data_IF_993938890760
#
_entry.id   IF_993938890760
#
_cell.length_a   1.000
_cell.length_b   1.000
_cell.length_c   1.000
_cell.angle_alpha   90.00
_cell.angle_beta   90.00
_cell.angle_gamma   90.00
#
_symmetry.space_group_name_H-M   'P 1'
#
loop_
_entity.id
_entity.type
_entity.pdbx_description
1 polymer ?
#
# COMPACT_ATOMS: atom_id res chain seq x y z
N UNK A 1 -3.74 0.80 17.53
CA UNK A 1 -4.92 1.97 17.07
C UNK A 1 -3.97 2.64 15.97
N UNK A 2 -2.08 3.14 16.18
CA UNK A 2 -1.82 4.04 14.80
C UNK A 2 -1.88 3.56 13.92
N UNK A 3 -2.11 2.64 13.36
CA UNK A 3 -2.73 2.10 11.82
C UNK A 3 -3.88 1.58 11.65
N UNK A 4 -4.83 2.42 12.34
CA UNK A 4 -6.16 2.40 12.21
C UNK A 4 -6.42 4.47 11.67
N UNK A 5 -5.86 4.93 12.86
CA UNK A 5 -5.88 6.64 12.70
C UNK A 5 -5.01 6.94 11.28
N UNK A 6 -4.02 6.13 10.75
CA UNK A 6 -3.56 6.23 9.24
C UNK A 6 -4.12 6.20 8.23
N UNK A 7 -4.60 4.78 8.17
CA UNK A 7 -5.78 4.71 7.26
C UNK A 7 -7.01 5.48 7.23
N UNK A 8 -7.53 6.04 8.50
CA UNK A 8 -8.43 7.59 8.37
C UNK A 8 -8.22 8.58 7.76
N UNK A 9 -6.69 9.14 7.70
CA UNK A 9 -6.37 10.15 7.16
C UNK A 9 -6.23 10.03 5.84
N UNK A 10 -5.44 8.65 5.73
CA UNK A 10 -5.68 8.43 4.06
C UNK A 10 -6.47 8.01 2.79
N UNK A 11 -7.70 7.56 3.98
CA UNK A 11 -9.12 7.64 3.22
C UNK A 11 -9.34 9.06 3.20
N UNK A 12 -9.73 9.85 4.09
CA UNK A 12 -10.30 11.27 4.32
C UNK A 12 -9.67 12.10 3.29
N UNK A 13 -8.24 12.43 2.98
CA UNK A 13 -7.96 12.96 2.08
C UNK A 13 -8.08 12.44 0.43
N UNK A 14 -8.29 10.67 0.53
CA UNK A 14 -9.13 10.42 -0.78
C UNK A 14 -9.89 10.56 -1.37
N UNK A 15 -10.85 10.99 -0.51
CA UNK A 15 -12.57 10.56 -0.70
C UNK A 15 -13.07 11.58 -2.08
N UNK A 16 -12.32 12.15 -2.95
CA UNK A 16 -12.26 12.61 -4.06
C UNK A 16 -12.46 11.60 -5.44
N UNK A 17 -11.94 10.78 -5.35
CA UNK A 17 -11.25 9.52 -6.29
C UNK A 17 -11.99 8.60 -5.83
N UNK A 18 -12.01 7.70 -6.56
CA UNK A 18 -11.98 6.02 -5.90
C UNK A 18 -10.85 5.48 -5.86
N UNK A 19 -10.25 4.79 -4.82
CA UNK A 19 -9.04 4.52 -4.25
C UNK A 19 -9.33 3.30 -3.75
N UNK A 20 -8.05 2.28 -4.11
CA UNK A 20 -7.69 0.89 -4.21
C UNK A 20 -6.30 1.06 -3.20
N UNK A 21 -6.83 0.07 -1.94
CA UNK A 21 -5.74 -0.49 -1.09
C UNK A 21 -4.65 -1.31 -1.68
N UNK A 22 -3.62 -1.80 -1.25
CA UNK A 22 -2.90 -2.82 -1.94
C UNK A 22 -2.26 -2.70 0.07
N UNK A 23 -2.65 -3.48 0.12
CA UNK A 23 -2.12 -4.24 1.59
C UNK A 23 -1.40 -4.84 1.90
N UNK A 24 -0.10 -5.28 2.17
CA UNK A 24 0.79 -6.49 2.24
C UNK A 24 0.00 -7.06 3.50
N UNK A 25 -0.05 -8.49 3.14
CA UNK A 25 -1.02 -8.99 4.13
C UNK A 25 -0.31 -10.04 5.16
N UNK A 26 1.02 -9.93 4.89
CA UNK A 26 2.26 -10.51 5.59
C UNK A 26 2.78 -9.80 7.35
N UNK A 27 1.90 -8.41 7.06
CA UNK A 27 2.56 -7.79 8.24
C UNK A 27 1.06 -7.02 8.93
N UNK A 28 -0.15 -7.52 8.35
CA UNK A 28 -1.55 -7.31 9.30
C UNK A 28 -1.22 -8.35 10.78
N UNK A 29 -1.88 -7.45 11.51
CA UNK A 29 -2.56 -8.21 12.59
C UNK A 29 -3.81 -8.20 12.54
N UNK A 30 -3.95 -9.74 13.06
CA UNK A 30 -5.40 -10.55 12.97
C UNK A 30 -6.77 -9.22 13.27
N UNK A 31 -6.63 -8.24 14.40
CA UNK A 31 -7.28 -7.55 14.72
C UNK A 31 -8.00 -6.56 13.78
N UNK A 32 -6.67 -6.11 12.63
CA UNK A 32 -6.92 -5.46 11.38
C UNK A 32 -7.61 -6.08 10.53
N UNK A 33 -7.23 -7.23 10.02
CA UNK A 33 -7.67 -7.87 9.45
C UNK A 33 -9.26 -7.66 9.13
N UNK A 34 -9.65 -8.16 10.46
CA UNK A 34 -11.45 -8.37 10.79
C UNK A 34 -12.20 -7.13 10.71
N UNK A 35 -11.16 -5.74 11.25
CA UNK A 35 -11.89 -4.45 11.20
C UNK A 35 -11.64 -3.99 9.47
N UNK A 36 -10.86 -4.57 8.80
CA UNK A 36 -10.85 -3.93 7.20
C UNK A 36 -11.97 -3.66 6.39
N UNK A 37 -12.88 -5.06 6.53
CA UNK A 37 -14.11 -4.66 6.05
C UNK A 37 -15.16 -4.02 6.33
N UNK A 38 -15.06 -4.04 7.57
CA UNK A 38 -16.04 -2.41 8.25
C UNK A 38 -15.59 -1.22 7.52
N UNK A 39 -14.12 -1.21 8.04
CA UNK A 39 -13.49 0.13 7.42
C UNK A 39 -14.02 0.72 5.91
N UNK A 40 -13.83 -0.43 5.22
CA UNK A 40 -14.06 -0.66 3.34
C UNK A 40 -15.77 -0.22 3.29
N UNK A 41 -16.32 -0.43 3.96
CA UNK A 41 -18.20 -0.41 4.07
C UNK A 41 -18.07 1.16 4.43
N UNK A 42 -17.92 1.74 5.43
CA UNK A 42 -18.47 2.48 6.02
C UNK A 42 -17.37 3.95 5.63
N UNK A 43 -16.13 3.45 4.73
CA UNK A 43 -15.46 5.25 4.45
C UNK A 43 -15.36 4.79 2.48
N UNK A 44 -16.46 3.77 1.65
CA UNK A 44 -16.53 3.61 0.62
C UNK A 44 -15.03 3.39 -0.12
N UNK A 45 -14.05 2.43 0.61
CA UNK A 45 -13.01 2.50 -0.68
C UNK A 45 -13.01 0.78 -0.62
N UNK A 46 -12.40 0.32 -1.98
CA UNK A 46 -12.09 -1.13 -2.29
C UNK A 46 -10.33 -1.26 -1.47
N UNK A 47 -10.45 -2.49 -1.61
CA UNK A 47 -8.77 -3.46 -1.04
C UNK A 47 -8.73 -4.55 -1.31
N UNK A 48 -7.39 -4.50 -1.15
CA UNK A 48 -6.94 -6.32 -1.78
C UNK A 48 -5.92 -6.46 -1.04
N UNK A 49 -5.64 -7.93 -0.69
CA UNK A 49 -4.18 -8.10 0.23
C UNK A 49 -3.05 -8.90 -1.04
N UNK A 50 -2.20 -8.29 -0.55
CA UNK A 50 -1.02 -8.84 -1.41
C UNK A 50 -0.01 -9.20 -0.67
N UNK A 51 0.84 -10.57 -1.48
CA UNK A 51 1.61 -11.63 -0.89
C UNK A 51 2.42 -12.05 -2.09
N UNK A 52 3.80 -11.82 -1.97
CA UNK A 52 4.52 -12.17 -2.24
C UNK A 52 5.58 -13.11 -1.47
N UNK A 53 5.92 -14.52 -2.02
CA UNK A 53 7.26 -15.71 -1.48
C UNK A 53 8.07 -15.24 -1.64
N UNK A 54 8.83 -14.74 -0.68
CA UNK A 54 10.60 -14.55 -1.03
C UNK A 54 11.46 -15.66 -2.09
N UNK A 55 11.82 -15.06 -2.69
CA UNK A 55 12.29 -16.06 -3.71
C UNK A 55 13.19 -16.99 -3.30
N UNK A 56 13.79 -18.54 -3.34
CA UNK A 56 14.20 -19.14 -2.84
C UNK A 56 16.30 -19.28 -3.51
N UNK A 57 16.46 -17.85 -4.73
CA UNK A 57 17.39 -17.53 -5.32
C UNK A 57 18.09 -16.44 -4.42
N UNK A 58 17.34 -15.61 -3.64
CA UNK A 58 17.61 -14.38 -2.64
C UNK A 58 18.16 -15.04 -0.94
N UNK A 59 19.14 -14.81 -0.88
CA UNK A 59 19.44 -14.59 0.70
C UNK A 59 18.15 -14.33 1.88
N UNK A 60 17.86 -15.47 2.72
CA UNK A 60 16.80 -15.51 3.20
C UNK A 60 17.28 -13.88 4.37
N UNK A 61 16.28 -13.21 4.69
CA UNK A 61 16.73 -11.87 5.59
C UNK A 61 15.72 -12.70 6.61
N UNK A 62 16.36 -12.32 7.98
CA UNK A 62 15.98 -12.85 9.94
C UNK A 62 15.25 -11.02 9.99
N UNK A 63 15.89 -10.16 9.66
CA UNK A 63 15.77 -9.06 10.03
C UNK A 63 14.50 -8.34 9.41
N UNK A 64 13.21 -7.68 9.67
CA UNK A 64 11.60 -7.73 9.46
C UNK A 64 11.54 -6.32 8.60
N UNK A 65 12.74 -5.31 8.86
CA UNK A 65 12.88 -4.20 8.39
C UNK A 65 13.95 -4.47 7.12
N UNK A 66 14.53 -4.76 7.38
CA UNK A 66 15.42 -5.66 5.14
C UNK A 66 14.35 -6.49 4.69
N UNK A 67 13.39 -7.21 4.97
CA UNK A 67 12.35 -7.90 4.32
C UNK A 67 11.08 -7.02 3.84
N UNK A 68 11.01 -5.69 4.50
CA UNK A 68 9.61 -4.87 3.66
C UNK A 68 10.70 -3.74 3.02
N UNK A 69 11.96 -3.68 3.07
CA UNK A 69 12.72 -2.90 2.07
C UNK A 69 12.76 -3.86 0.82
N UNK A 70 13.09 -4.92 0.94
CA UNK A 70 13.15 -6.17 -0.42
C UNK A 70 11.58 -6.24 -1.14
N UNK A 71 10.54 -6.07 -0.44
CA UNK A 71 9.42 -5.71 -0.84
C UNK A 71 9.53 -4.60 -1.67
N UNK A 72 9.36 -3.10 -0.98
CA UNK A 72 9.52 -1.63 -1.58
C UNK A 72 10.74 -1.66 -2.78
N UNK A 73 11.80 -2.27 -2.66
CA UNK A 73 12.96 -2.14 -3.86
C UNK A 73 13.11 -3.10 -5.41
N UNK A 74 12.46 -4.44 -4.40
CA UNK A 74 12.57 -5.52 -5.62
C UNK A 74 11.38 -5.81 -6.57
N UNK A 75 10.32 -5.99 -5.61
CA UNK A 75 9.26 -6.79 -5.54
C UNK A 75 7.95 -5.59 -5.74
N UNK A 76 8.13 -4.73 -6.38
CA UNK A 76 7.02 -3.56 -6.42
C UNK A 76 6.16 -4.01 -7.75
N UNK A 77 7.08 -4.14 -8.81
CA UNK A 77 6.73 -4.58 -10.28
C UNK A 77 5.66 -5.45 -10.10
N UNK A 78 6.37 -6.97 -9.53
CA UNK A 78 5.94 -8.01 -9.79
C UNK A 78 4.37 -8.47 -8.42
N UNK A 79 4.22 -7.56 -7.98
CA UNK A 79 3.21 -7.25 -6.56
C UNK A 79 1.96 -7.28 -6.92
N UNK A 80 1.73 -6.43 -8.25
CA UNK A 80 0.73 -5.68 -8.61
C UNK A 80 0.21 -6.64 -10.27
N UNK A 81 -1.26 -6.64 -10.37
CA UNK A 81 -1.28 -7.06 -11.42
C UNK A 81 -0.90 -6.23 -12.58
N UNK A 82 -1.15 -7.04 -13.98
CA UNK A 82 0.10 -6.59 -15.11
C UNK A 82 -0.86 -4.99 -15.69
N UNK A 83 -1.87 -4.63 -15.21
CA UNK A 83 -2.97 -3.56 -15.35
C UNK A 83 -3.09 -2.73 -14.53
N UNK A 84 -2.36 -2.50 -13.77
CA UNK A 84 -1.79 -1.77 -13.00
C UNK A 84 -0.75 -0.68 -12.94
N UNK A 85 -1.16 0.15 -13.38
CA UNK A 85 0.43 1.07 -14.55
C UNK A 85 0.81 1.93 -13.57
N UNK A 86 0.46 2.31 -12.66
CA UNK A 86 0.55 3.48 -11.30
C UNK A 86 0.39 3.16 -9.39
N UNK A 87 1.00 3.21 -9.18
CA UNK A 87 0.51 3.13 -8.18
C UNK A 87 1.71 4.28 -6.85
N UNK A 88 0.86 4.56 -6.06
CA UNK A 88 1.39 5.69 -4.63
C UNK A 88 1.56 4.81 -3.80
N UNK A 89 3.01 4.93 -3.02
CA UNK A 89 3.25 4.06 -1.84
C UNK A 89 3.68 4.61 -0.82
N UNK A 90 2.55 4.75 0.25
CA UNK A 90 2.49 5.11 1.69
C UNK A 90 3.40 4.68 2.79
N UNK A 91 3.53 4.75 3.56
CA UNK A 91 4.17 3.94 4.37
C UNK A 91 3.33 4.56 5.62
N UNK A 92 3.13 2.99 7.10
CA UNK A 92 2.21 3.70 8.07
C UNK A 92 2.76 4.79 8.95
N UNK A 93 3.30 5.41 8.65
CA UNK A 93 3.95 6.20 9.73
C UNK A 93 3.91 7.67 9.13
N UNK A 94 3.19 7.82 7.65
CA UNK A 94 3.40 9.08 6.98
C UNK A 94 1.60 9.49 7.10
N UNK A 95 1.59 10.88 7.76
CA UNK A 95 0.37 11.72 7.43
C UNK A 95 -0.02 11.87 5.72
N UNK A 96 -1.09 11.87 5.26
CA UNK A 96 -1.53 12.42 4.09
C UNK A 96 -2.34 13.99 4.31
N UNK A 97 -1.60 14.87 4.05
CA UNK A 97 -2.31 16.03 4.16
C UNK A 97 -2.62 16.85 2.90
N UNK A 98 -2.96 16.14 1.85
CA UNK A 98 -3.45 16.54 0.29
C UNK A 98 -3.98 15.49 -0.28
N UNK A 99 -4.76 15.90 -1.51
CA UNK A 99 -5.32 15.20 -2.24
C UNK A 99 -4.49 14.03 -3.11
N UNK A 100 -4.20 12.77 -3.12
CA UNK A 100 -3.10 11.98 -3.57
C UNK A 100 -3.73 11.41 -5.20
N UNK A 101 -4.47 12.01 -6.12
CA UNK A 101 -4.70 12.53 -7.25
C UNK A 101 -3.55 13.36 -7.92
N UNK A 102 -3.30 14.54 -7.37
CA UNK A 102 -1.68 15.54 -7.48
C UNK A 102 -0.69 14.25 -7.59
N UNK A 103 -0.51 13.53 -6.65
CA UNK A 103 0.64 12.49 -7.30
C UNK A 103 0.39 11.12 -8.32
N UNK A 104 -0.77 11.14 -8.25
CA UNK A 104 -1.48 10.28 -9.09
C UNK A 104 -1.62 10.63 -10.84
N UNK A 105 -1.57 12.33 -10.62
CA UNK A 105 -1.25 12.67 -12.07
C UNK A 105 -0.62 13.53 -12.72
N UNK A 106 0.52 13.45 -11.76
CA UNK A 106 1.78 13.73 -11.78
C UNK A 106 2.54 13.12 -13.04
N UNK A 107 3.14 13.75 -13.92
CA UNK A 107 3.77 13.34 -15.11
C UNK A 107 5.53 12.78 -14.54
N UNK A 108 6.04 11.75 -14.63
CA UNK A 108 6.81 11.11 -14.56
C UNK A 108 8.26 11.53 -15.76
N UNK A 109 7.54 12.27 -16.89
CA UNK A 109 8.30 12.41 -17.76
C UNK A 109 9.12 11.44 -18.64
N UNK A 110 8.41 9.66 -18.41
CA UNK A 110 8.93 8.32 -18.32
C UNK A 110 9.92 7.92 -17.28
N UNK A 111 10.19 8.29 -16.20
CA UNK A 111 10.84 7.86 -15.32
C UNK A 111 9.86 6.83 -14.59
N UNK A 112 10.57 5.55 -14.13
CA UNK A 112 9.92 4.95 -13.13
C UNK A 112 9.79 5.06 -12.34
N UNK A 113 10.21 5.81 -11.58
CA UNK A 113 9.84 6.47 -10.09
C UNK A 113 9.96 8.34 -10.10
N UNK A 114 9.06 8.72 -9.43
CA UNK A 114 8.88 10.03 -9.04
C UNK A 114 9.14 10.61 -7.58
#
# INVERSE_FOLDING_TARGET
MKLCEQLSHLIFFSLQAPVKFWILKSYLSPTLKDFLPYYAEKYGFEYEYVQYKWPRWLNQQTDKQRIIWGYKILFLDVMFPLDVKKIIFVDTDQIVRADLTELRDMDLKGAPYG
#
